data_IF_989053839136
#
_entry.id   IF_989053839136
#
_cell.length_a   1.000
_cell.length_b   1.000
_cell.length_c   1.000
_cell.angle_alpha   90.00
_cell.angle_beta   90.00
_cell.angle_gamma   90.00
#
_symmetry.space_group_name_H-M   'P 1'
#
loop_
_entity.id
_entity.type
_entity.pdbx_description
1 polymer ?
#
# COMPACT_ATOMS: atom_id res chain seq x y z
N UNK A 1 2.58 -4.49 9.48
CA UNK A 1 4.11 -4.40 9.46
C UNK A 1 4.82 -3.59 10.11
N UNK A 2 5.82 -3.99 10.90
CA UNK A 2 6.84 -3.05 11.37
C UNK A 2 8.48 -3.60 11.37
N UNK A 3 9.19 -2.91 11.18
CA UNK A 3 10.67 -3.06 11.14
C UNK A 3 11.72 -2.95 12.77
N UNK A 4 11.61 -3.95 13.28
CA UNK A 4 12.43 -4.23 14.40
C UNK A 4 13.89 -4.20 14.59
N UNK A 5 14.42 -3.62 15.30
CA UNK A 5 15.63 -3.54 16.47
C UNK A 5 16.18 -4.47 17.29
N UNK A 6 16.54 -5.37 16.95
CA UNK A 6 16.85 -6.37 18.34
C UNK A 6 18.54 -6.25 18.54
N UNK A 7 18.94 -6.04 19.29
CA UNK A 7 20.65 -5.75 19.91
C UNK A 7 20.95 -6.66 20.70
N UNK A 8 21.96 -7.75 20.06
CA UNK A 8 22.69 -8.70 21.12
C UNK A 8 24.16 -8.17 21.44
N UNK A 9 23.52 -8.40 22.94
CA UNK A 9 24.90 -7.57 24.10
C UNK A 9 26.08 -9.03 23.81
N UNK A 10 25.89 -10.36 23.49
CA UNK A 10 26.78 -11.14 23.21
C UNK A 10 27.54 -10.97 21.91
N UNK A 11 27.49 -10.59 21.08
CA UNK A 11 27.74 -10.36 19.83
C UNK A 11 28.10 -9.25 19.05
N UNK A 12 27.73 -7.89 19.93
CA UNK A 12 27.98 -6.34 19.72
C UNK A 12 26.97 -6.35 18.68
N UNK A 13 25.90 -6.68 17.93
CA UNK A 13 25.46 -6.67 16.75
C UNK A 13 23.72 -6.63 16.74
N UNK A 14 23.18 -5.66 16.05
CA UNK A 14 21.67 -5.13 16.22
C UNK A 14 21.12 -6.22 14.85
N UNK A 15 20.32 -6.85 14.85
CA UNK A 15 19.85 -6.97 14.30
C UNK A 15 18.48 -6.82 13.74
N UNK A 16 17.60 -6.78 12.59
CA UNK A 16 16.66 -6.00 12.14
C UNK A 16 15.91 -7.17 11.27
N UNK A 17 14.40 -6.67 12.05
CA UNK A 17 13.55 -8.10 11.63
C UNK A 17 12.21 -7.40 11.31
N UNK A 18 12.02 -8.06 9.92
CA UNK A 18 10.27 -7.11 9.08
C UNK A 18 9.18 -8.51 10.47
N UNK A 19 8.33 -7.54 11.32
CA UNK A 19 7.56 -8.26 12.21
C UNK A 19 6.50 -8.06 11.24
N UNK A 20 5.20 -8.98 11.39
CA UNK A 20 3.59 -9.39 10.92
C UNK A 20 3.10 -9.89 11.80
N UNK A 21 2.01 -8.76 12.37
CA UNK A 21 0.82 -9.92 12.65
C UNK A 21 -0.37 -10.57 11.98
N UNK A 22 -0.74 -11.71 12.42
CA UNK A 22 -1.45 -12.20 11.15
C UNK A 22 -2.82 -12.73 12.60
N UNK A 23 -3.59 -12.83 11.85
CA UNK A 23 -5.01 -13.68 13.22
C UNK A 23 -4.85 -15.11 12.71
N UNK A 24 -4.78 -15.49 13.78
CA UNK A 24 -5.01 -17.18 13.92
C UNK A 24 -5.90 -17.50 13.67
N UNK A 25 -6.82 -18.56 12.98
CA UNK A 25 -8.27 -19.03 12.62
C UNK A 25 -8.02 -19.92 13.76
N UNK A 26 -7.30 -20.88 14.32
CA UNK A 26 -7.21 -22.21 14.89
C UNK A 26 -7.72 -21.54 15.95
N UNK A 27 -6.41 -20.77 16.46
CA UNK A 27 -6.44 -20.10 17.84
C UNK A 27 -6.99 -19.30 18.06
N UNK A 28 -7.82 -18.83 17.45
CA UNK A 28 -8.89 -17.26 17.61
C UNK A 28 -8.04 -16.14 18.10
N UNK A 29 -7.47 -16.06 17.59
CA UNK A 29 -6.30 -15.14 18.76
C UNK A 29 -4.93 -14.27 17.63
N UNK A 30 -5.13 -13.02 17.71
CA UNK A 30 -3.60 -12.46 17.50
C UNK A 30 -2.51 -13.37 17.52
N UNK A 31 -1.95 -13.33 16.42
CA UNK A 31 0.30 -13.82 16.52
C UNK A 31 0.73 -12.95 16.17
N UNK A 32 2.06 -12.93 15.92
CA UNK A 32 3.24 -12.39 15.21
C UNK A 32 3.83 -13.28 14.91
N UNK A 33 4.79 -12.85 13.72
CA UNK A 33 5.87 -13.65 12.86
C UNK A 33 6.73 -12.38 12.73
N UNK A 34 8.37 -12.94 12.64
CA UNK A 34 9.37 -12.14 12.89
C UNK A 34 10.12 -12.57 11.49
N UNK A 35 10.65 -12.13 10.40
CA UNK A 35 11.17 -12.56 9.78
C UNK A 35 12.78 -11.51 9.77
N UNK A 36 14.07 -12.23 9.48
CA UNK A 36 15.24 -11.30 9.74
C UNK A 36 15.39 -10.97 8.26
N UNK A 37 15.76 -9.58 8.54
CA UNK A 37 16.01 -8.95 7.61
C UNK A 37 17.47 -8.95 7.54
N UNK A 38 17.91 -8.59 8.53
CA UNK A 38 19.86 -8.20 8.46
C UNK A 38 20.37 -7.91 9.42
N UNK A 39 21.41 -7.43 9.58
CA UNK A 39 21.99 -7.13 10.39
C UNK A 39 22.26 -5.53 10.70
N UNK A 40 22.48 -4.16 11.36
CA UNK A 40 22.33 -3.47 11.37
C UNK A 40 23.80 -2.81 11.43
N UNK A 41 24.65 -2.26 10.73
CA UNK A 41 26.01 -1.73 10.51
C UNK A 41 26.46 -0.74 11.75
N UNK A 42 27.19 -0.58 12.58
CA UNK A 42 27.28 -0.11 13.89
C UNK A 42 27.58 1.86 13.52
N UNK A 43 28.19 1.51 12.23
CA UNK A 43 29.13 2.63 11.73
C UNK A 43 28.14 3.48 10.61
N UNK A 44 27.31 2.87 10.02
CA UNK A 44 27.11 3.46 8.75
C UNK A 44 25.20 3.35 8.67
N UNK A 45 24.94 2.67 10.10
CA UNK A 45 23.20 2.32 10.00
C UNK A 45 23.15 1.51 9.16
N UNK A 46 23.45 1.21 7.62
CA UNK A 46 22.61 0.47 6.92
C UNK A 46 22.43 -1.19 7.31
N UNK A 47 21.64 -1.61 6.47
CA UNK A 47 21.27 -2.85 6.44
C UNK A 47 21.96 -3.85 5.65
N UNK A 48 23.00 -4.85 6.87
CA UNK A 48 23.75 -5.55 5.70
C UNK A 48 22.94 -6.97 6.07
N UNK A 49 23.07 -8.05 5.14
CA UNK A 49 22.43 -9.00 4.53
C UNK A 49 23.18 -10.10 5.61
N UNK A 50 22.68 -10.54 6.52
CA UNK A 50 23.46 -11.83 7.22
C UNK A 50 22.94 -13.06 6.67
N UNK A 51 22.09 -13.10 5.22
CA UNK A 51 22.33 -14.79 4.62
C UNK A 51 23.30 -14.35 3.01
N UNK A 52 24.16 -15.45 3.46
CA UNK A 52 25.18 -15.08 2.24
C UNK A 52 24.57 -15.03 1.02
N UNK A 53 25.06 -14.37 0.24
CA UNK A 53 24.05 -14.49 -1.05
C UNK A 53 24.12 -15.84 -1.05
N UNK A 54 22.81 -15.98 -1.78
CA UNK A 54 22.86 -17.43 -2.45
C UNK A 54 23.30 -17.05 -3.92
N UNK A 55 24.32 -17.71 -4.17
CA UNK A 55 24.65 -17.71 -5.39
C UNK A 55 23.86 -18.15 -6.30
N UNK A 56 22.41 -17.80 -6.40
CA UNK A 56 22.02 -18.34 -8.01
C UNK A 56 23.11 -18.77 -8.56
N UNK A 57 23.55 -20.01 -8.38
CA UNK A 57 24.35 -21.13 -9.42
C UNK A 57 22.90 -21.06 -10.16
N UNK A 58 22.89 -19.51 -11.32
CA UNK A 58 22.91 -19.66 -12.51
C UNK A 58 23.10 -20.37 -13.17
N UNK A 59 23.39 -21.75 -13.26
CA UNK A 59 23.95 -23.05 -13.76
C UNK A 59 24.09 -22.42 -15.29
N UNK A 60 25.45 -21.88 -14.91
CA UNK A 60 25.68 -21.60 -17.02
C UNK A 60 26.08 -22.90 -17.58
N UNK A 61 24.73 -23.63 -17.67
CA UNK A 61 24.93 -24.57 -18.71
C UNK A 61 23.54 -24.88 -19.69
N UNK A 62 23.43 -23.28 -20.06
CA UNK A 62 22.35 -23.26 -21.42
C UNK A 62 23.77 -21.30 -22.00
N UNK A 63 24.57 -22.03 -22.35
CA UNK A 63 25.69 -20.77 -23.63
C UNK A 63 24.98 -20.77 -24.64
N UNK A 64 23.99 -20.76 -25.10
CA UNK A 64 23.17 -20.75 -25.99
C UNK A 64 22.21 -19.70 -26.03
N UNK A 65 21.48 -18.84 -27.05
CA UNK A 65 20.85 -17.96 -27.07
C UNK A 65 20.83 -16.59 -26.40
N UNK A 66 21.53 -15.49 -27.02
CA UNK A 66 21.22 -14.13 -26.44
C UNK A 66 19.56 -14.05 -26.14
N UNK A 67 19.61 -13.35 -24.56
CA UNK A 67 18.71 -13.15 -24.01
C UNK A 67 18.58 -11.65 -24.71
N UNK A 68 17.27 -11.32 -25.22
CA UNK A 68 17.18 -10.24 -25.46
C UNK A 68 16.53 -9.31 -24.65
N UNK A 69 17.43 -8.42 -23.89
CA UNK A 69 17.03 -7.55 -22.96
C UNK A 69 16.67 -6.73 -23.53
N UNK A 70 16.30 -6.29 -24.75
CA UNK A 70 15.83 -4.82 -25.52
C UNK A 70 14.19 -5.04 -25.52
N UNK A 71 14.09 -6.75 -26.57
CA UNK A 71 12.79 -6.75 -25.93
C UNK A 71 11.81 -7.04 -25.04
N UNK A 72 12.46 -7.51 -23.41
CA UNK A 72 12.15 -7.51 -22.22
C UNK A 72 11.89 -5.97 -21.61
N UNK A 73 13.02 -5.62 -21.86
CA UNK A 73 13.09 -3.65 -22.16
C UNK A 73 11.42 -3.65 -22.49
N UNK A 74 11.22 -3.29 -23.62
CA UNK A 74 10.11 -2.94 -24.61
C UNK A 74 8.81 -3.25 -23.64
N UNK A 75 8.58 -4.27 -23.55
CA UNK A 75 6.99 -5.07 -22.93
C UNK A 75 7.35 -4.55 -21.59
N UNK A 76 7.97 -4.64 -21.04
CA UNK A 76 7.99 -3.56 -19.36
C UNK A 76 7.80 -2.05 -19.81
N UNK A 77 8.59 -1.13 -20.16
CA UNK A 77 7.60 -0.24 -21.18
C UNK A 77 6.00 0.15 -21.13
N UNK A 78 5.70 -1.05 -22.24
CA UNK A 78 4.38 -1.11 -22.72
C UNK A 78 3.32 -1.15 -21.49
N UNK A 79 3.89 -2.18 -20.75
CA UNK A 79 2.98 -2.41 -19.54
C UNK A 79 2.70 -1.69 -18.58
N UNK A 80 4.07 -0.96 -18.12
CA UNK A 80 3.96 0.49 -17.57
C UNK A 80 3.25 1.49 -18.01
N UNK A 81 3.16 1.69 -19.56
CA UNK A 81 2.08 2.42 -20.32
C UNK A 81 0.73 1.89 -20.06
N UNK A 82 0.30 0.87 -20.53
CA UNK A 82 -1.21 0.57 -19.65
C UNK A 82 -1.15 0.29 -18.72
N UNK A 83 -0.55 0.38 -17.48
CA UNK A 83 -1.16 0.56 -16.29
C UNK A 83 -1.14 2.23 -16.36
N UNK A 84 -0.46 2.65 -15.96
CA UNK A 84 -0.63 4.11 -16.31
C UNK A 84 -2.12 5.00 -17.13
N UNK A 85 -2.45 4.11 -18.31
CA UNK A 85 -4.17 4.72 -18.95
C UNK A 85 -4.89 4.36 -17.78
N UNK A 86 -4.74 2.67 -17.63
CA UNK A 86 -5.82 2.42 -16.66
C UNK A 86 -6.14 2.91 -15.27
N UNK A 87 -4.92 3.69 -14.77
CA UNK A 87 -4.80 4.56 -13.32
C UNK A 87 -5.61 5.68 -13.70
N UNK A 88 -5.24 6.75 -15.23
CA UNK A 88 -5.74 7.58 -15.25
C UNK A 88 -7.42 7.24 -15.69
N UNK A 89 -7.87 6.35 -16.04
CA UNK A 89 -9.34 6.18 -16.38
C UNK A 89 -10.06 5.85 -14.74
N UNK A 90 -9.69 5.32 -14.29
CA UNK A 90 -10.18 5.18 -12.73
C UNK A 90 -9.95 5.92 -11.90
N UNK A 91 -8.87 7.09 -11.80
CA UNK A 91 -9.04 8.37 -11.22
C UNK A 91 -10.05 9.12 -12.30
N UNK A 92 -10.11 9.72 -13.24
CA UNK A 92 -11.23 10.12 -14.09
C UNK A 92 -12.77 9.74 -13.54
N UNK A 93 -13.18 8.10 -13.72
CA UNK A 93 -14.48 7.44 -12.91
C UNK A 93 -14.92 8.03 -11.70
N UNK A 94 -13.95 8.15 -10.88
CA UNK A 94 -13.18 7.93 -9.39
C UNK A 94 -13.81 9.52 -9.37
N UNK A 95 -13.51 10.54 -9.76
CA UNK A 95 -13.75 12.42 -9.76
C UNK A 95 -15.14 12.21 -10.34
N UNK A 96 -15.80 12.12 -11.37
CA UNK A 96 -17.13 12.28 -12.21
C UNK A 96 -18.25 11.34 -10.98
N UNK A 97 -18.22 10.52 -10.43
CA UNK A 97 -18.57 9.80 -9.20
C UNK A 97 -18.58 10.53 -8.08
N UNK A 98 -17.52 11.15 -7.65
CA UNK A 98 -17.52 12.02 -6.49
C UNK A 98 -18.35 13.62 -6.99
N UNK A 99 -17.52 13.81 -8.08
CA UNK A 99 -19.28 15.07 -8.69
C UNK A 99 -20.23 14.78 -8.57
N UNK A 100 -20.89 13.98 -9.03
CA UNK A 100 -22.18 12.89 -9.03
C UNK A 100 -23.31 13.33 -7.76
N UNK A 101 -21.98 12.79 -6.69
CA UNK A 101 -22.44 12.58 -5.23
C UNK A 101 -22.49 13.98 -4.59
N UNK A 102 -21.55 14.81 -4.74
CA UNK A 102 -21.72 16.42 -4.89
C UNK A 102 -22.36 17.28 -5.37
N UNK A 103 -22.74 16.88 -6.33
CA UNK A 103 -24.52 17.92 -7.04
C UNK A 103 -25.83 17.35 -6.42
N UNK A 104 -25.86 15.78 -6.19
CA UNK A 104 -27.01 15.20 -5.35
C UNK A 104 -26.96 15.76 -4.21
N UNK A 105 -26.15 15.88 -3.27
CA UNK A 105 -26.09 16.21 -1.62
C UNK A 105 -26.34 17.93 -1.73
N UNK A 106 -25.84 18.33 -2.55
CA UNK A 106 -26.18 20.36 -2.79
C UNK A 106 -27.88 20.41 -3.16
N UNK A 107 -28.10 19.40 -3.87
CA UNK A 107 -29.86 19.45 -4.16
C UNK A 107 -30.72 19.09 -3.12
N UNK A 108 -29.92 18.11 -2.76
CA UNK A 108 -31.07 17.11 -1.13
C UNK A 108 -30.78 19.00 -0.15
N UNK A 109 -29.51 19.11 0.05
CA UNK A 109 -29.59 20.53 1.16
C UNK A 109 -30.45 21.25 0.94
N UNK A 110 -30.64 22.11 -0.54
CA UNK A 110 -31.32 22.95 -0.68
C UNK A 110 -32.81 22.54 -0.91
N UNK A 111 -33.20 21.43 -1.12
CA UNK A 111 -34.51 20.82 -0.56
C UNK A 111 -34.83 20.45 0.82
N UNK A 112 -33.98 20.47 1.80
CA UNK A 112 -34.03 20.66 3.24
C UNK A 112 -34.32 21.83 3.50
N UNK A 113 -33.47 22.93 3.19
CA UNK A 113 -33.85 23.97 3.46
C UNK A 113 -34.91 24.80 2.73
N UNK A 114 -35.39 24.37 1.43
CA UNK A 114 -36.87 24.86 1.34
C UNK A 114 -38.44 24.03 2.24
N UNK A 115 -37.82 22.55 2.50
CA UNK A 115 -38.87 22.61 3.29
C UNK A 115 -38.60 23.15 4.88
N UNK A 116 -37.36 23.14 5.48
CA UNK A 116 -37.63 23.90 7.05
C UNK A 116 -38.32 25.35 6.83
N UNK A 117 -38.19 25.39 5.65
CA UNK A 117 -39.01 27.55 5.49
C UNK A 117 -40.54 27.26 5.70
N UNK A 118 -40.63 25.76 5.39
CA UNK A 118 -41.94 25.62 4.75
C UNK A 118 -42.57 25.22 6.43
N UNK A 119 -42.07 24.54 6.84
CA UNK A 119 -41.89 23.78 8.60
C UNK A 119 -41.62 24.43 9.36
N UNK A 120 -41.41 25.87 9.16
CA UNK A 120 -41.33 27.00 10.19
C UNK A 120 -42.80 27.72 10.58
N UNK A 121 -43.77 27.18 11.16
CA UNK A 121 -44.78 27.26 11.31
C UNK A 121 -44.86 28.69 12.19
N UNK A 122 -45.73 29.95 11.95
CA UNK A 122 -47.03 30.23 12.38
C UNK A 122 -47.03 30.52 13.78
N UNK A 123 -46.09 30.38 14.94
CA UNK A 123 -45.86 30.00 16.11
C UNK A 123 -45.84 31.61 16.86
N UNK A 124 -45.79 32.29 16.49
CA UNK A 124 -45.77 33.96 16.76
C UNK A 124 -47.60 34.63 16.90
N UNK A 125 -48.32 33.97 15.98
CA UNK A 125 -50.22 34.75 16.01
C UNK A 125 -50.56 33.94 16.99
N UNK A 126 -50.98 34.55 17.69
CA UNK A 126 -52.39 34.48 19.13
C UNK A 126 -51.84 33.57 20.54
N UNK A 127 -50.90 34.80 20.91
CA UNK A 127 -51.18 34.69 22.52
C UNK A 127 -52.18 35.87 22.66
#
# INVERSE_FOLDING_TARGET
MAIIDSYNKKRGVTYVYDSFSYWDKELKQPRSKRRLLGRRDPDTGELVSTRKPKTMVVTAANADSDTDYATLYRQSQEILREKDALTLRLRKELAEAQHRLLKQSKCIAKALETLNVLTSPEEQAHA
#
